data_IF_670142458119
#
_entry.id   IF_670142458119
#
_cell.length_a   1.000
_cell.length_b   1.000
_cell.length_c   1.000
_cell.angle_alpha   90.00
_cell.angle_beta   90.00
_cell.angle_gamma   90.00
#
_symmetry.space_group_name_H-M   'P 1'
#
loop_
_entity.id
_entity.type
_entity.pdbx_description
1 polymer ?
#
# COMPACT_ATOMS: atom_id res chain seq x y z
N UNK A 1 37.37 3.84 6.09
CA UNK A 1 37.75 5.38 5.98
C UNK A 1 36.21 5.42 5.99
N UNK A 2 35.28 6.24 6.72
CA UNK A 2 34.40 7.01 6.44
C UNK A 2 34.86 8.70 6.34
N UNK A 3 34.06 8.96 5.41
CA UNK A 3 34.07 10.37 4.76
C UNK A 3 33.31 11.20 5.98
N UNK A 4 33.95 12.30 6.05
CA UNK A 4 34.34 13.49 6.80
C UNK A 4 32.78 14.21 7.28
N UNK A 5 31.76 14.01 6.60
CA UNK A 5 30.84 15.11 6.00
C UNK A 5 29.28 14.21 6.20
N UNK A 6 29.37 13.17 7.00
CA UNK A 6 28.09 12.72 7.65
C UNK A 6 27.51 12.88 8.37
N UNK A 7 26.74 13.95 8.42
CA UNK A 7 25.99 14.20 9.42
C UNK A 7 25.02 12.70 10.00
N UNK A 8 24.88 12.68 11.02
CA UNK A 8 24.04 11.53 11.33
C UNK A 8 22.59 11.51 11.20
N UNK A 9 21.14 11.39 10.40
CA UNK A 9 20.06 11.58 10.22
C UNK A 9 19.61 11.19 11.44
N UNK A 10 19.00 12.05 12.14
CA UNK A 10 18.28 11.22 13.66
C UNK A 10 17.06 10.62 13.34
N UNK A 11 16.41 10.50 12.15
CA UNK A 11 15.43 9.95 11.98
C UNK A 11 15.59 8.87 10.73
N UNK A 12 15.62 7.82 10.09
CA UNK A 12 15.77 6.91 8.92
C UNK A 12 14.26 5.98 9.28
N UNK A 13 13.84 6.89 8.00
CA UNK A 13 12.08 5.77 7.89
C UNK A 13 12.92 4.71 6.60
N UNK A 14 12.33 3.78 6.71
CA UNK A 14 12.43 2.32 5.42
C UNK A 14 11.50 2.02 4.97
N UNK A 15 11.39 2.13 3.41
CA UNK A 15 10.16 2.37 2.61
C UNK A 15 9.07 3.58 2.56
N UNK A 16 9.11 4.01 1.45
CA UNK A 16 8.83 4.99 0.49
C UNK A 16 6.96 5.13 0.09
N UNK A 17 6.39 3.70 0.85
CA UNK A 17 4.99 3.29 0.82
C UNK A 17 4.09 4.86 1.07
N UNK A 18 2.84 4.52 1.22
CA UNK A 18 2.04 5.43 2.14
C UNK A 18 2.17 5.92 3.77
N UNK A 19 1.94 4.55 4.38
CA UNK A 19 3.12 5.19 6.28
C UNK A 19 4.06 5.55 6.28
N UNK A 20 5.26 5.10 5.44
CA UNK A 20 6.36 6.10 5.50
C UNK A 20 6.64 7.27 5.49
N UNK A 21 5.42 7.16 3.75
CA UNK A 21 5.68 9.07 3.39
C UNK A 21 4.35 9.92 4.39
N UNK A 22 3.58 9.40 4.66
CA UNK A 22 2.89 10.32 6.16
C UNK A 22 3.66 10.01 6.96
N UNK A 23 4.05 9.48 8.06
CA UNK A 23 4.93 9.52 8.71
C UNK A 23 6.59 10.36 8.51
N UNK A 24 6.73 10.13 7.54
CA UNK A 24 7.89 11.34 6.80
C UNK A 24 7.55 13.01 6.89
N UNK A 25 6.21 13.13 6.86
CA UNK A 25 5.80 14.88 6.71
C UNK A 25 5.38 14.96 8.02
N UNK A 26 4.86 13.76 8.64
CA UNK A 26 4.52 14.73 10.46
C UNK A 26 6.06 14.75 11.25
N UNK A 27 6.99 14.31 11.39
CA UNK A 27 7.94 14.24 11.44
C UNK A 27 8.72 15.60 10.83
N UNK A 28 8.38 16.09 9.77
CA UNK A 28 9.64 17.26 9.14
C UNK A 28 8.75 18.08 9.49
N UNK A 29 6.82 18.25 10.04
CA UNK A 29 6.01 19.22 10.51
C UNK A 29 6.63 19.60 11.89
N UNK A 30 7.09 18.64 12.26
CA UNK A 30 7.35 19.08 13.86
C UNK A 30 9.03 19.32 14.28
N UNK A 31 9.67 19.81 12.67
CA UNK A 31 11.30 20.07 12.73
C UNK A 31 12.10 18.67 12.84
N UNK A 32 11.61 17.45 12.88
CA UNK A 32 12.43 16.84 12.86
C UNK A 32 12.57 16.02 11.39
N UNK A 33 14.45 16.23 11.45
CA UNK A 33 14.96 15.79 9.84
C UNK A 33 14.59 14.53 10.01
N UNK A 34 14.43 14.03 8.68
CA UNK A 34 13.99 12.57 8.37
C UNK A 34 14.79 12.41 7.09
N UNK A 35 15.31 10.86 6.34
CA UNK A 35 16.31 10.43 5.23
C UNK A 35 15.01 8.98 5.01
N UNK A 36 14.55 9.03 4.21
CA UNK A 36 13.73 8.10 3.78
C UNK A 36 14.86 7.09 2.79
N UNK A 37 14.66 5.72 3.40
CA UNK A 37 15.28 4.86 2.19
C UNK A 37 14.29 3.74 1.27
N UNK A 38 13.95 3.98 0.06
CA UNK A 38 13.11 3.21 -0.48
C UNK A 38 14.06 2.35 -1.76
N UNK A 39 14.09 0.85 -1.49
CA UNK A 39 14.29 0.10 -2.53
C UNK A 39 13.82 0.13 -4.09
N UNK A 40 13.02 0.52 -4.52
CA UNK A 40 13.05 0.57 -5.73
C UNK A 40 13.14 1.75 -6.27
N UNK A 41 12.70 2.30 -7.50
CA UNK A 41 13.63 3.41 -8.67
C UNK A 41 12.45 4.28 -8.21
N UNK A 42 11.41 4.01 -7.88
CA UNK A 42 9.96 5.12 -7.67
C UNK A 42 9.11 4.97 -6.84
N UNK A 43 8.22 5.97 -6.38
CA UNK A 43 6.88 5.31 -5.40
C UNK A 43 6.35 4.25 -6.22
N UNK A 44 5.56 2.93 -5.52
CA UNK A 44 4.75 2.24 -6.01
C UNK A 44 3.80 2.54 -6.57
N UNK A 45 3.07 2.11 -8.22
CA UNK A 45 2.18 2.58 -9.11
C UNK A 45 1.07 1.71 -9.02
N UNK A 46 1.21 0.50 -8.04
CA UNK A 46 0.43 -0.27 -8.56
C UNK A 46 -1.01 0.41 -7.89
N UNK A 47 -2.42 0.00 -8.42
CA UNK A 47 -3.68 0.91 -8.09
C UNK A 47 -3.99 -0.45 -6.60
N UNK A 48 -3.35 -0.22 -5.50
CA UNK A 48 -3.49 -0.79 -4.67
C UNK A 48 -4.20 -0.54 -3.47
N UNK A 49 -4.57 0.28 -2.94
CA UNK A 49 -5.42 1.29 -1.96
C UNK A 49 -5.53 2.66 -3.04
N UNK A 50 -7.15 2.81 -3.09
CA UNK A 50 -7.74 4.07 -3.68
C UNK A 50 -8.58 4.42 -2.71
N UNK A 51 -9.47 3.95 -1.66
CA UNK A 51 -10.31 4.40 -1.09
C UNK A 51 -10.02 5.36 0.46
N UNK A 52 -10.32 6.57 0.79
CA UNK A 52 -10.05 6.80 1.85
C UNK A 52 -11.52 7.23 2.79
N UNK A 53 -11.54 6.55 3.88
CA UNK A 53 -13.09 6.88 4.59
C UNK A 53 -12.69 8.18 5.59
N UNK A 54 -13.61 8.48 6.21
CA UNK A 54 -13.66 9.79 7.08
C UNK A 54 -12.50 9.59 8.02
N UNK A 55 -12.25 8.44 8.79
CA UNK A 55 -11.41 8.46 9.58
C UNK A 55 -9.70 8.51 8.59
N UNK A 56 -9.29 8.03 7.51
CA UNK A 56 -8.25 7.99 6.93
C UNK A 56 -8.04 9.77 6.28
N UNK A 57 -9.15 10.19 6.24
CA UNK A 57 -9.50 11.83 6.23
C UNK A 57 -8.61 13.20 6.66
N UNK A 58 -9.04 12.27 8.21
CA UNK A 58 -8.90 13.38 9.63
C UNK A 58 -7.08 12.95 9.17
N UNK A 59 -6.55 11.94 9.18
CA UNK A 59 -5.16 12.15 9.07
C UNK A 59 -4.51 12.91 8.16
N UNK A 60 -5.15 12.64 7.18
CA UNK A 60 -4.50 13.28 5.93
C UNK A 60 -4.79 15.24 6.43
N UNK A 61 -6.10 15.31 6.83
CA UNK A 61 -6.56 16.76 7.55
C UNK A 61 -4.79 17.18 8.18
N UNK A 62 -5.07 16.62 9.39
CA UNK A 62 -3.74 16.95 10.47
C UNK A 62 -2.47 17.11 9.73
N UNK A 63 -2.57 15.99 8.64
CA UNK A 63 -0.82 16.25 7.59
C UNK A 63 -0.85 17.22 7.25
N UNK A 64 -2.22 18.26 6.98
CA UNK A 64 -2.16 19.42 6.17
C UNK A 64 -2.03 18.93 4.70
N UNK A 65 -2.28 17.64 4.29
CA UNK A 65 -2.24 17.44 2.67
C UNK A 65 -3.73 17.02 2.32
N UNK A 66 -4.68 17.49 2.94
CA UNK A 66 -6.17 16.69 2.53
C UNK A 66 -6.81 17.70 1.77
N UNK A 67 -6.45 18.59 1.05
CA UNK A 67 -6.95 19.46 0.45
C UNK A 67 -6.64 19.38 -1.03
N UNK A 68 -5.22 19.18 -1.01
CA UNK A 68 -4.43 18.19 -2.32
C UNK A 68 -4.86 16.93 -3.13
N UNK A 69 -5.47 16.27 -1.64
CA UNK A 69 -6.01 14.84 -1.77
C UNK A 69 -6.85 15.20 -2.44
N UNK A 70 -7.55 16.12 -1.83
CA UNK A 70 -9.08 16.48 -2.76
C UNK A 70 -9.25 17.00 -4.24
N UNK A 71 -8.29 17.84 -4.48
CA UNK A 71 -8.13 17.47 -6.18
C UNK A 71 -8.16 17.01 -6.83
N UNK A 72 -7.33 15.59 -6.43
CA UNK A 72 -7.01 14.57 -7.15
C UNK A 72 -7.99 13.27 -6.64
N UNK A 73 -8.96 13.66 -6.07
CA UNK A 73 -9.88 12.52 -5.75
C UNK A 73 -11.39 12.93 -6.31
N UNK A 74 -12.32 12.06 -6.36
CA UNK A 74 -13.38 11.97 -6.65
C UNK A 74 -14.07 11.70 -4.87
N UNK A 75 -15.52 12.27 -5.17
CA UNK A 75 -16.24 11.84 -3.78
C UNK A 75 -16.70 10.87 -4.04
N UNK A 76 -16.53 9.85 -2.83
CA UNK A 76 -17.19 7.97 -2.79
C UNK A 76 -18.46 8.16 -1.94
N UNK A 77 -19.28 9.04 -2.16
CA UNK A 77 -20.82 9.17 -1.35
C UNK A 77 -21.52 8.39 -1.92
N UNK A 78 -21.60 7.46 -2.68
CA UNK A 78 -22.56 6.44 -3.26
C UNK A 78 -21.81 5.23 -3.84
N UNK A 79 -22.38 3.67 -3.05
CA UNK A 79 -22.25 2.62 -3.43
C UNK A 79 -23.10 1.60 -3.84
N UNK A 80 -22.75 1.51 -5.71
CA UNK A 80 -23.93 0.43 -6.31
C UNK A 80 -23.30 -1.23 -6.28
N UNK A 81 -24.73 -1.77 -6.68
CA UNK A 81 -24.27 -2.84 -6.59
C UNK A 81 -25.20 -3.56 -7.88
N UNK A 82 -24.37 -4.31 -8.59
CA UNK A 82 -24.77 -4.57 -9.97
C UNK A 82 -24.78 -6.13 -10.22
N UNK A 83 -26.21 -6.85 -10.98
CA UNK A 83 -26.08 -8.23 -11.57
C UNK A 83 -26.59 -8.07 -12.73
N UNK A 84 -25.76 -8.86 -13.94
CA UNK A 84 -25.85 -9.22 -15.08
C UNK A 84 -26.17 -7.71 -16.13
N UNK A 85 -25.25 -7.00 -15.42
CA UNK A 85 -25.45 -5.69 -16.24
C UNK A 85 -26.85 -4.19 -15.82
N UNK A 86 -27.24 -4.84 -14.82
CA UNK A 86 -28.02 -4.12 -14.00
C UNK A 86 -28.24 -3.96 -12.91
N UNK A 87 -28.12 -2.42 -11.87
CA UNK A 87 -28.18 -1.91 -10.77
C UNK A 87 -29.05 -2.36 -10.15
N UNK A 88 -28.62 -3.13 -9.63
CA UNK A 88 -30.14 -4.27 -8.30
C UNK A 88 -30.26 -3.70 -7.15
N UNK A 89 -29.07 -2.16 -6.68
CA UNK A 89 -29.01 -1.88 -5.29
C UNK A 89 -28.21 -0.50 -5.31
N UNK A 90 -28.00 0.73 -4.15
CA UNK A 90 -27.69 1.63 -4.66
C UNK A 90 -27.47 1.84 -2.74
N UNK A 91 -26.66 1.86 -2.15
CA UNK A 91 -26.74 2.61 -0.61
C UNK A 91 -25.61 3.63 -0.71
N UNK A 92 -26.10 4.88 -0.55
CA UNK A 92 -25.47 6.31 0.14
C UNK A 92 -24.80 6.69 1.17
N UNK A 93 -23.52 6.62 1.19
CA UNK A 93 -22.33 6.73 2.59
C UNK A 93 -21.94 8.28 2.69
N UNK A 94 -22.62 8.68 2.75
CA UNK A 94 -22.66 10.44 3.18
C UNK A 94 -22.78 10.50 4.91
N UNK A 95 -22.22 11.24 4.91
CA UNK A 95 -22.09 11.67 7.02
C UNK A 95 -22.84 13.22 7.00
N UNK A 96 -23.54 12.87 8.23
CA UNK A 96 -23.60 14.40 8.86
C UNK A 96 -22.81 15.05 9.20
N UNK A 97 -21.79 15.59 8.61
CA UNK A 97 -20.29 15.81 8.79
C UNK A 97 -19.58 16.78 7.80
N UNK A 98 -19.65 17.94 8.25
CA UNK A 98 -19.37 19.03 7.14
C UNK A 98 -17.99 19.18 6.77
N UNK A 99 -16.69 18.62 7.53
CA UNK A 99 -15.38 18.53 7.41
C UNK A 99 -15.15 17.26 6.42
N UNK A 100 -15.84 16.42 6.32
CA UNK A 100 -15.84 14.83 6.27
C UNK A 100 -17.36 14.46 5.82
N UNK A 101 -17.77 14.83 4.27
CA UNK A 101 -19.20 14.19 4.29
C UNK A 101 -19.15 12.89 3.61
N UNK A 102 -17.81 12.04 2.90
CA UNK A 102 -18.17 10.73 2.53
C UNK A 102 -16.48 10.65 2.63
N UNK A 103 -16.75 9.59 2.07
CA UNK A 103 -15.16 8.60 1.82
C UNK A 103 -14.77 9.61 0.56
N UNK A 104 -13.69 9.28 -0.13
CA UNK A 104 -13.18 9.73 -0.93
C UNK A 104 -12.29 8.86 -1.67
N UNK A 105 -12.10 8.99 -3.39
CA UNK A 105 -11.69 8.05 -3.95
C UNK A 105 -10.33 8.88 -4.82
N UNK A 106 -9.35 7.78 -4.16
CA UNK A 106 -8.22 8.46 -4.55
C UNK A 106 -6.94 7.41 -4.94
N UNK A 107 -6.34 7.51 -6.28
CA UNK A 107 -4.71 6.74 -6.19
C UNK A 107 -3.94 6.48 -5.72
N UNK A 108 -3.67 5.29 -4.82
CA UNK A 108 -2.44 5.23 -3.90
C UNK A 108 -1.17 5.90 -4.75
N UNK A 109 -0.87 5.70 -6.33
CA UNK A 109 0.16 6.96 -6.72
C UNK A 109 -0.03 8.30 -6.86
N UNK A 110 -1.38 8.48 -6.96
CA UNK A 110 -1.62 10.17 -6.73
C UNK A 110 -1.51 10.38 -5.54
N UNK A 111 -1.24 9.69 -4.52
CA UNK A 111 -1.34 10.09 -2.86
C UNK A 111 0.32 10.05 -2.66
N UNK A 112 0.96 9.04 -2.97
CA UNK A 112 2.23 8.90 -2.91
C UNK A 112 2.97 10.12 -3.67
N UNK A 113 2.22 10.42 -4.94
CA UNK A 113 2.65 11.74 -5.57
C UNK A 113 3.27 12.95 -4.56
N UNK A 114 1.49 13.25 -4.16
CA UNK A 114 1.54 14.47 -3.32
C UNK A 114 1.95 14.58 -1.93
N UNK A 115 2.28 13.66 -1.44
CA UNK A 115 3.12 13.17 -0.29
C UNK A 115 4.64 13.51 -0.57
N UNK A 116 5.38 12.72 -1.44
CA UNK A 116 6.90 13.30 -2.35
C UNK A 116 7.26 14.64 -2.33
N UNK A 117 6.06 15.31 -3.23
CA UNK A 117 6.07 16.48 -3.47
C UNK A 117 6.32 17.57 -2.53
N UNK A 118 5.10 17.45 -1.36
CA UNK A 118 5.65 17.71 -0.03
C UNK A 118 6.67 17.90 0.41
N UNK A 119 6.95 16.86 0.80
CA UNK A 119 8.40 16.20 1.78
C UNK A 119 9.28 17.38 0.78
N UNK A 120 9.57 17.23 -0.79
CA UNK A 120 10.88 17.27 -1.01
C UNK A 120 10.86 18.85 -1.33
N UNK A 121 9.52 19.63 -1.69
CA UNK A 121 9.43 21.02 -2.08
C UNK A 121 9.15 21.79 -0.80
N UNK A 122 8.47 21.45 0.09
CA UNK A 122 7.74 22.33 0.87
C UNK A 122 8.53 22.00 2.34
N UNK A 123 9.10 20.61 2.59
CA UNK A 123 9.93 20.40 3.95
C UNK A 123 11.26 20.28 3.49
N UNK A 124 11.92 20.01 2.06
CA UNK A 124 13.37 20.16 1.82
C UNK A 124 13.90 18.66 2.41
N UNK A 125 12.86 17.58 2.85
CA UNK A 125 13.38 16.17 3.17
C UNK A 125 14.12 15.40 1.99
N UNK A 126 15.00 14.33 3.18
CA UNK A 126 15.35 13.77 1.74
C UNK A 126 14.84 11.82 1.64
N UNK A 127 15.02 12.06 0.05
CA UNK A 127 14.53 10.82 -0.35
C UNK A 127 15.22 9.76 -1.01
N UNK A 128 15.94 8.82 -0.88
CA UNK A 128 16.82 7.81 -1.37
C UNK A 128 16.23 7.00 -1.97
N UNK A 129 15.98 6.42 -3.15
CA UNK A 129 15.29 5.19 -4.19
C UNK A 129 16.73 4.76 -4.65
N UNK A 130 16.10 3.52 -4.86
CA UNK A 130 17.00 2.27 -4.94
C UNK A 130 18.33 2.16 -4.23
N UNK A 131 18.01 2.59 -2.73
CA UNK A 131 18.10 1.80 -1.44
C UNK A 131 17.50 1.00 -0.70
N UNK A 132 18.30 -0.34 -0.90
CA UNK A 132 17.43 -1.51 -0.26
C UNK A 132 18.22 -1.69 1.37
N UNK A 133 17.72 -1.27 2.33
CA UNK A 133 17.92 -1.88 3.75
C UNK A 133 18.11 -3.32 3.55
N UNK A 134 19.33 -3.88 4.10
CA UNK A 134 19.53 -5.63 4.35
C UNK A 134 20.09 -6.14 5.79
N UNK A 135 19.97 -5.05 6.99
CA UNK A 135 19.67 -4.85 8.16
C UNK A 135 19.96 -3.57 8.49
N UNK A 136 19.81 -3.86 10.16
CA UNK A 136 19.78 -2.84 10.84
C UNK A 136 20.20 -3.52 12.23
N UNK A 137 21.41 -2.92 12.82
CA UNK A 137 22.35 -3.13 14.02
C UNK A 137 21.83 -2.56 15.19
N UNK A 138 21.22 -2.81 16.26
CA UNK A 138 20.66 -1.69 17.20
C UNK A 138 22.08 -1.45 18.29
N UNK A 139 23.07 -2.65 18.22
CA UNK A 139 24.37 -2.72 19.26
C UNK A 139 24.99 -1.82 19.24
N UNK A 140 25.56 -1.13 17.15
CA UNK A 140 26.43 -0.46 16.69
C UNK A 140 26.83 0.82 17.45
N UNK A 141 26.08 1.16 18.54
CA UNK A 141 26.08 2.81 18.72
C UNK A 141 26.02 3.95 17.93
N UNK A 142 25.40 3.32 16.91
CA UNK A 142 24.94 4.24 15.61
C UNK A 142 24.20 3.35 14.83
N UNK A 143 22.86 3.72 14.43
CA UNK A 143 22.37 2.92 13.63
C UNK A 143 22.92 2.96 12.17
N UNK A 144 23.53 1.84 11.81
CA UNK A 144 24.23 1.81 10.69
C UNK A 144 23.11 1.11 9.84
N UNK A 145 22.97 1.19 9.06
CA UNK A 145 21.94 0.54 7.60
C UNK A 145 23.42 0.00 6.80
N UNK A 146 23.03 -1.55 6.39
CA UNK A 146 24.56 -1.69 5.66
C UNK A 146 24.18 -1.36 4.32
N UNK A 147 24.36 -0.26 3.35
CA UNK A 147 24.22 -1.04 2.22
C UNK A 147 24.67 -1.78 1.36
N UNK A 148 24.17 -2.97 1.23
CA UNK A 148 24.44 -4.32 0.45
C UNK A 148 24.48 -4.25 -0.75
N UNK A 149 25.76 -4.18 -1.16
CA UNK A 149 25.72 -4.12 -3.33
C UNK A 149 26.23 -5.50 -2.88
N UNK A 150 25.46 -6.92 -2.87
CA UNK A 150 26.40 -8.38 -3.49
C UNK A 150 25.32 -8.89 -3.96
N UNK A 151 25.42 -9.25 -5.46
CA UNK A 151 24.27 -10.23 -6.75
C UNK A 151 23.97 -11.47 -6.12
N UNK A 152 23.01 -11.52 -6.28
CA UNK A 152 22.45 -13.00 -6.18
C UNK A 152 21.17 -13.09 -6.09
N UNK A 153 19.91 -12.47 -6.53
CA UNK A 153 18.55 -13.06 -6.74
C UNK A 153 17.13 -12.12 -6.43
N UNK A 154 16.73 -11.95 -7.43
CA UNK A 154 15.48 -11.01 -7.69
C UNK A 154 13.83 -11.22 -7.02
N UNK A 155 13.09 -10.59 -6.22
CA UNK A 155 12.16 -11.03 -6.50
C UNK A 155 11.54 -9.87 -6.59
N UNK A 156 10.62 -9.23 -7.36
CA UNK A 156 9.58 -8.22 -8.05
C UNK A 156 8.37 -8.48 -7.91
N UNK A 157 7.65 -7.34 -8.01
CA UNK A 157 5.88 -8.49 -7.90
C UNK A 157 5.39 -8.31 -9.36
N UNK A 158 4.29 -8.67 -9.70
CA UNK A 158 3.43 -9.15 -10.79
C UNK A 158 3.58 -10.74 -11.00
N UNK A 159 2.63 -11.65 -10.31
CA UNK A 159 2.25 -12.74 -10.38
C UNK A 159 0.93 -12.97 -11.16
N UNK A 160 0.32 -12.67 -11.88
CA UNK A 160 -0.91 -12.60 -12.70
C UNK A 160 -0.84 -12.61 -13.98
N UNK A 161 -1.85 -13.15 -15.14
CA UNK A 161 -2.01 -13.76 -16.41
C UNK A 161 -2.48 -12.04 -17.26
N UNK A 162 -1.49 -12.44 -18.14
CA UNK A 162 -2.21 -11.40 -19.58
C UNK A 162 -3.58 -12.18 -20.71
N UNK A 163 -4.23 -12.50 -19.78
CA UNK A 163 -5.76 -12.45 -21.09
C UNK A 163 -5.99 -11.83 -21.70
N UNK A 164 -5.57 -10.35 -21.78
CA UNK A 164 -5.82 -9.47 -22.82
C UNK A 164 -5.18 -9.13 -23.87
N UNK A 165 -3.83 -9.94 -23.59
CA UNK A 165 -2.75 -9.58 -24.83
C UNK A 165 -2.19 -8.23 -24.71
N UNK A 166 -2.23 -7.31 -23.13
CA UNK A 166 -1.97 -5.64 -23.08
C UNK A 166 -0.32 -6.14 -22.74
N UNK A 167 0.31 -7.13 -22.32
CA UNK A 167 1.87 -7.33 -22.25
C UNK A 167 2.44 -7.31 -23.07
N UNK A 168 2.48 -6.06 -24.67
CA UNK A 168 3.12 -6.26 -25.58
C UNK A 168 4.31 -5.55 -25.59
N UNK A 169 5.50 -5.86 -26.32
CA UNK A 169 6.67 -4.84 -26.26
C UNK A 169 6.32 -4.75 -27.52
N UNK A 170 5.71 -3.40 -27.58
CA UNK A 170 5.64 -2.13 -28.28
C UNK A 170 6.24 -0.84 -28.02
N UNK A 171 5.64 0.26 -28.94
CA UNK A 171 6.29 1.36 -28.66
C UNK A 171 5.70 2.36 -27.78
N UNK A 172 4.72 2.23 -26.90
CA UNK A 172 4.09 2.90 -25.67
C UNK A 172 5.21 1.63 -24.62
N UNK A 173 5.43 0.81 -24.25
CA UNK A 173 6.33 -0.22 -23.37
C UNK A 173 7.32 0.56 -23.55
N UNK A 174 8.18 0.59 -24.79
CA UNK A 174 9.65 1.52 -25.03
C UNK A 174 9.33 2.73 -24.81
N UNK A 175 8.46 3.49 -24.90
CA UNK A 175 8.34 5.25 -24.40
C UNK A 175 8.72 4.94 -22.68
N UNK A 176 8.12 4.17 -22.28
CA UNK A 176 7.54 4.04 -21.04
C UNK A 176 8.97 3.44 -19.97
N UNK A 177 10.04 2.69 -20.89
CA UNK A 177 10.93 1.98 -20.00
C UNK A 177 10.07 0.60 -19.30
N UNK A 178 8.91 0.02 -20.02
CA UNK A 178 8.26 -1.14 -19.44
C UNK A 178 9.16 -2.68 -20.18
N UNK A 179 9.86 -2.56 -20.93
CA UNK A 179 10.28 -3.85 -21.53
C UNK A 179 10.88 -4.70 -20.71
N UNK A 180 11.59 -4.05 -19.46
CA UNK A 180 12.04 -5.67 -18.84
C UNK A 180 11.32 -6.37 -18.04
N UNK A 181 10.52 -5.97 -17.96
CA UNK A 181 9.19 -6.34 -16.86
C UNK A 181 8.37 -7.36 -17.95
N UNK A 182 7.82 -7.11 -18.95
CA UNK A 182 7.33 -7.92 -20.08
C UNK A 182 8.27 -9.08 -20.60
N UNK A 183 9.56 -9.20 -20.22
CA UNK A 183 10.08 -10.05 -20.62
C UNK A 183 10.61 -10.84 -19.36
N UNK A 184 10.00 -10.81 -18.27
CA UNK A 184 10.14 -11.16 -17.05
C UNK A 184 9.17 -12.14 -16.76
N UNK A 185 7.43 -11.81 -16.91
CA UNK A 185 6.59 -12.52 -17.08
C UNK A 185 6.62 -14.07 -18.07
N UNK A 186 6.50 -15.12 -16.87
CA UNK A 186 7.28 -16.85 -17.74
C UNK A 186 6.18 -17.31 -17.78
N UNK A 187 6.22 -18.02 -19.32
CA UNK A 187 5.45 -18.82 -19.50
C UNK A 187 5.49 -20.34 -18.52
N UNK A 188 6.06 -20.88 -18.02
CA UNK A 188 6.28 -22.04 -16.85
C UNK A 188 5.36 -21.77 -15.51
N UNK A 189 4.73 -20.20 -15.22
CA UNK A 189 3.83 -20.39 -14.22
C UNK A 189 2.26 -20.53 -14.84
N UNK A 190 1.99 -20.85 -16.13
CA UNK A 190 0.53 -20.50 -16.28
C UNK A 190 -0.25 -21.86 -15.96
N UNK A 191 0.54 -23.00 -15.90
CA UNK A 191 0.23 -24.52 -15.58
C UNK A 191 -0.55 -24.87 -14.35
N UNK A 192 0.73 -23.91 -13.68
CA UNK A 192 0.14 -23.94 -12.12
C UNK A 192 -1.20 -23.28 -11.74
N UNK A 193 -0.96 -21.13 -12.33
CA UNK A 193 -1.88 -20.79 -11.88
C UNK A 193 -3.58 -21.05 -12.53
N UNK A 194 -3.73 -21.80 -13.79
CA UNK A 194 -4.85 -22.72 -14.47
C UNK A 194 -4.98 -23.38 -13.44
N UNK A 195 -4.31 -24.39 -12.90
CA UNK A 195 -4.65 -25.75 -11.75
C UNK A 195 -5.54 -25.17 -10.61
N UNK A 196 -4.20 -23.79 -10.40
CA UNK A 196 -5.39 -23.35 -9.09
C UNK A 196 -6.55 -22.62 -9.16
N UNK A 197 -6.77 -21.79 -10.31
CA UNK A 197 -7.62 -21.38 -10.83
C UNK A 197 -8.79 -22.42 -11.00
N UNK A 198 -8.91 -23.62 -11.51
CA UNK A 198 -9.57 -24.75 -11.73
C UNK A 198 -9.89 -25.41 -10.67
N UNK A 199 -8.77 -25.32 -9.59
CA UNK A 199 -9.09 -25.78 -8.14
C UNK A 199 -10.15 -24.68 -7.36
N UNK A 200 -10.40 -23.39 -8.00
CA UNK A 200 -11.26 -22.49 -7.56
C UNK A 200 -12.77 -23.00 -7.68
N UNK A 201 -12.83 -23.50 -8.60
CA UNK A 201 -14.16 -24.07 -8.97
C UNK A 201 -14.94 -24.83 -8.04
N UNK A 202 -14.33 -25.52 -7.00
CA UNK A 202 -14.63 -26.08 -6.44
C UNK A 202 -14.79 -25.44 -4.49
N UNK A 203 -15.79 -25.77 -3.99
CA UNK A 203 -16.60 -24.67 -3.01
C UNK A 203 -15.93 -24.76 -1.79
N UNK A 204 -15.34 -26.06 -1.33
CA UNK A 204 -14.45 -26.11 -0.31
C UNK A 204 -12.88 -25.28 -0.51
N UNK A 205 -12.60 -25.61 -1.91
CA UNK A 205 -11.38 -25.08 -1.71
C UNK A 205 -11.39 -23.60 -2.00
N UNK A 206 -12.54 -22.73 -2.35
CA UNK A 206 -12.92 -21.63 -2.30
C UNK A 206 -12.79 -21.27 -0.56
N UNK A 207 -13.66 -21.97 -0.23
CA UNK A 207 -13.79 -21.91 1.19
C UNK A 207 -12.48 -21.68 1.99
N UNK A 208 -11.70 -22.35 1.63
CA UNK A 208 -10.30 -22.37 2.58
C UNK A 208 -9.59 -21.12 2.15
N UNK A 209 -9.22 -20.67 0.49
CA UNK A 209 -8.99 -19.54 0.58
C UNK A 209 -9.07 -18.57 1.00
N UNK A 210 -10.60 -18.46 1.36
CA UNK A 210 -11.78 -17.06 1.95
C UNK A 210 -11.00 -17.39 3.68
N UNK A 211 -10.71 -18.15 4.05
CA UNK A 211 -10.42 -18.43 5.65
C UNK A 211 -9.00 -18.32 5.68
N UNK A 212 -7.39 -18.68 4.49
CA UNK A 212 -7.04 -17.69 4.78
C UNK A 212 -7.02 -16.42 4.38
N UNK A 213 -7.74 -15.73 4.41
CA UNK A 213 -7.47 -14.15 4.59
C UNK A 213 -8.16 -14.06 5.68
N UNK A 214 -8.66 -14.62 6.56
CA UNK A 214 -8.59 -14.67 8.25
C UNK A 214 -7.52 -14.49 8.94
N UNK A 215 -6.77 -15.51 8.59
CA UNK A 215 -5.48 -16.01 9.14
C UNK A 215 -4.26 -14.48 9.05
N UNK A 216 -4.29 -13.17 8.17
CA UNK A 216 -3.46 -12.40 8.06
C UNK A 216 -4.79 -11.02 8.83
N UNK A 217 -6.02 -11.25 9.31
CA UNK A 217 -6.72 -10.18 10.21
C UNK A 217 -6.46 -10.06 11.34
N UNK A 218 -6.48 -9.14 12.21
CA UNK A 218 -6.31 -8.87 13.55
C UNK A 218 -7.09 -10.01 14.37
N UNK A 219 -6.70 -10.83 15.76
CA UNK A 219 -7.24 -11.56 16.17
C UNK A 219 -8.72 -11.11 16.33
N UNK A 220 -9.55 -11.88 16.70
CA UNK A 220 -11.16 -11.85 17.09
C UNK A 220 -11.44 -10.91 18.33
N UNK A 221 -10.43 -11.48 19.52
CA UNK A 221 -10.44 -11.09 20.90
C UNK A 221 -9.48 -10.08 20.90
N UNK A 222 -9.17 -9.40 20.00
CA UNK A 222 -7.69 -8.03 19.98
C UNK A 222 -9.12 -6.60 20.30
N UNK A 223 -8.46 -6.59 21.60
CA UNK A 223 -9.40 -5.39 22.81
C UNK A 223 -10.22 -6.13 23.27
N UNK A 224 -10.82 -7.61 23.78
CA UNK A 224 -11.54 -7.85 24.17
C UNK A 224 -11.91 -7.35 25.32
N UNK A 225 -11.05 -6.70 26.24
CA UNK A 225 -10.95 -6.30 27.74
C UNK A 225 -11.24 -4.86 27.57
N UNK A 226 -11.76 -4.48 26.47
CA UNK A 226 -11.91 -2.66 26.24
C UNK A 226 -13.17 -2.69 25.54
N UNK A 227 -13.77 -3.57 25.12
CA UNK A 227 -14.75 -3.56 24.61
C UNK A 227 -16.64 -4.18 25.20
N UNK A 228 -17.48 -3.86 23.96
CA UNK A 228 -18.78 -4.74 24.72
C UNK A 228 -18.81 -6.03 24.55
N UNK A 229 -18.99 -7.10 25.33
CA UNK A 229 -18.60 -8.38 25.59
C UNK A 229 -19.95 -8.76 24.11
N UNK A 230 -21.09 -8.50 23.82
CA UNK A 230 -21.89 -8.91 23.15
C UNK A 230 -21.45 -8.15 21.83
N UNK A 231 -20.60 -7.40 21.35
CA UNK A 231 -20.11 -7.31 20.10
C UNK A 231 -18.75 -7.91 19.86
N UNK A 232 -18.09 -8.61 21.35
CA UNK A 232 -17.20 -9.36 20.95
C UNK A 232 -17.77 -10.53 20.88
N UNK A 233 -18.34 -10.93 21.51
CA UNK A 233 -19.37 -12.38 20.97
C UNK A 233 -19.77 -12.67 19.91
N UNK A 234 -20.52 -11.33 19.24
CA UNK A 234 -20.82 -11.24 17.68
C UNK A 234 -19.43 -11.49 16.91
N UNK A 235 -18.46 -10.55 17.11
CA UNK A 235 -17.13 -11.02 16.22
C UNK A 235 -16.71 -12.00 15.90
N UNK A 236 -16.90 -12.56 16.96
CA UNK A 236 -16.30 -13.80 16.90
C UNK A 236 -17.66 -14.66 16.21
N UNK A 237 -18.78 -15.08 16.25
CA UNK A 237 -19.42 -15.79 15.10
C UNK A 237 -19.17 -15.42 14.36
N UNK A 238 -18.73 -14.31 13.65
CA UNK A 238 -18.46 -14.16 12.20
C UNK A 238 -17.13 -14.90 11.64
N UNK A 239 -16.47 -15.51 12.10
CA UNK A 239 -15.69 -15.76 11.84
C UNK A 239 -16.18 -17.43 11.91
N UNK A 240 -15.32 -17.87 10.45
CA UNK A 240 -15.58 -19.96 10.26
C UNK A 240 -14.72 -20.52 11.35
N UNK A 241 -15.12 -21.16 12.03
CA UNK A 241 -14.82 -22.39 12.79
C UNK A 241 -13.48 -22.86 12.38
N UNK A 242 -12.30 -22.56 12.96
CA UNK A 242 -10.98 -23.10 12.78
C UNK A 242 -10.71 -24.22 12.77
N UNK A 243 -10.64 -24.50 11.02
CA UNK A 243 -10.09 -26.10 10.44
C UNK A 243 -8.82 -26.28 10.75
#
# INVERSE_FOLDING_TARGET
>A
MSSPDSKPHPVIIVGAGPVGLITAVNLVKLNVPVLILERNYEVDQSPRAAVYQPCAQAELFESGILDDVRKESVLNDVMTFWKNKERVASITKTQDAIVFPAGLNCPQPKLAKILVDHLLNKYNAEIKFCQKVIQIDPDAGLWRCAFGVKAGMIQMGGYSEDPLGIWADDEVAKEHNMEKWVRTATPEKRPEDTQYYESLADLPNQDMVHVKQWNITLDSRWMEEYEDPEVVKYRISLRPDRL
#
